data_IF_335835051252
#
_entry.id   IF_335835051252
#
_cell.length_a   1.000
_cell.length_b   1.000
_cell.length_c   1.000
_cell.angle_alpha   90.00
_cell.angle_beta   90.00
_cell.angle_gamma   90.00
#
_symmetry.space_group_name_H-M   'P 1'
#
loop_
_entity.id
_entity.type
_entity.pdbx_description
1 polymer ?
#
# COMPACT_ATOMS: atom_id res chain seq x y z
N UNK A 1 9.13 -8.82 -21.82
CA UNK A 1 8.71 -8.45 -20.77
C UNK A 1 8.03 -7.06 -20.00
N UNK A 2 7.00 -7.01 -19.56
CA UNK A 2 6.13 -6.52 -19.46
C UNK A 2 7.42 -5.55 -17.79
N UNK A 3 7.21 -4.25 -17.75
CA UNK A 3 7.87 -3.30 -16.29
C UNK A 3 6.68 -2.78 -15.82
N UNK A 4 6.29 -3.38 -14.70
CA UNK A 4 4.94 -3.19 -14.15
C UNK A 4 5.47 -3.01 -12.46
N UNK A 5 6.33 -3.04 -12.21
CA UNK A 5 6.77 -3.35 -11.15
C UNK A 5 7.27 -1.17 -10.61
N UNK A 6 6.50 -1.18 -9.74
CA UNK A 6 7.93 -0.24 -8.62
C UNK A 6 8.37 -0.67 -7.32
N UNK A 7 9.30 0.29 -6.59
CA UNK A 7 9.38 0.15 -5.57
C UNK A 7 9.17 0.74 -4.48
N UNK A 8 8.37 0.90 -3.40
CA UNK A 8 7.87 1.96 -2.52
C UNK A 8 8.99 1.41 -1.40
N UNK A 9 8.98 2.40 -0.56
CA UNK A 9 9.80 2.45 0.69
C UNK A 9 9.24 3.45 1.96
N UNK A 10 9.32 2.60 3.00
CA UNK A 10 8.83 3.08 4.02
C UNK A 10 10.27 3.14 5.25
N UNK A 11 9.55 4.48 5.44
CA UNK A 11 11.41 4.65 6.74
C UNK A 11 10.63 4.21 8.03
N UNK A 12 11.33 3.52 8.90
CA UNK A 12 10.96 3.11 10.27
C UNK A 12 11.28 4.29 11.33
N UNK A 13 12.06 5.02 11.05
CA UNK A 13 12.72 5.78 12.37
C UNK A 13 11.81 7.49 11.98
N UNK A 14 11.54 7.51 10.59
CA UNK A 14 10.85 9.18 10.77
C UNK A 14 9.30 9.14 9.84
N UNK A 15 8.54 7.45 9.98
CA UNK A 15 7.62 7.21 9.30
C UNK A 15 7.16 7.71 7.75
N UNK A 16 8.08 8.60 7.23
CA UNK A 16 8.14 8.64 5.69
C UNK A 16 7.99 7.70 4.88
N UNK A 17 7.15 7.58 3.97
CA UNK A 17 7.38 6.63 2.91
C UNK A 17 6.93 7.40 1.64
N UNK A 18 7.16 6.51 0.55
CA UNK A 18 7.70 6.73 -0.64
C UNK A 18 7.60 6.09 -2.18
N UNK A 19 7.41 6.46 -3.03
CA UNK A 19 7.44 5.34 -4.31
C UNK A 19 7.85 5.65 -5.18
N UNK A 20 9.01 4.90 -5.39
CA UNK A 20 9.66 5.15 -7.12
C UNK A 20 8.93 5.16 -8.15
N UNK A 21 9.66 5.64 -9.14
CA UNK A 21 8.81 6.20 -10.57
C UNK A 21 9.63 5.23 -11.37
N UNK A 22 10.35 4.54 -11.34
CA UNK A 22 11.54 3.63 -11.86
C UNK A 22 10.58 2.37 -11.86
N UNK A 23 9.92 2.11 -13.28
CA UNK A 23 9.73 0.37 -13.48
C UNK A 23 10.87 -0.60 -13.77
N UNK A 24 10.57 -1.82 -13.23
CA UNK A 24 10.90 -3.00 -13.35
C UNK A 24 10.44 -4.10 -13.49
N UNK A 25 11.05 -5.21 -13.97
CA UNK A 25 10.40 -6.54 -13.98
C UNK A 25 10.33 -7.05 -12.65
N UNK A 26 9.53 -8.12 -12.23
CA UNK A 26 9.28 -9.01 -11.16
C UNK A 26 10.41 -8.92 -10.48
N UNK A 27 10.88 -10.18 -11.07
CA UNK A 27 12.25 -10.62 -10.53
C UNK A 27 13.37 -9.66 -10.24
N UNK A 28 13.62 -8.52 -11.19
CA UNK A 28 14.28 -7.53 -11.04
C UNK A 28 14.15 -6.61 -9.52
N UNK A 29 12.54 -6.33 -9.59
CA UNK A 29 12.12 -5.48 -8.46
C UNK A 29 12.73 -6.47 -6.95
N UNK A 30 12.15 -7.59 -7.24
CA UNK A 30 12.58 -8.42 -5.88
C UNK A 30 13.86 -8.47 -5.45
N UNK A 31 14.81 -9.00 -6.23
CA UNK A 31 16.21 -8.72 -5.95
C UNK A 31 16.49 -7.31 -5.39
N UNK A 32 16.22 -6.39 -6.39
CA UNK A 32 16.40 -5.33 -5.54
C UNK A 32 16.45 -5.01 -4.14
N UNK A 33 14.52 -5.32 -3.92
CA UNK A 33 14.32 -5.08 -2.31
C UNK A 33 15.04 -5.59 -1.43
N UNK A 34 15.31 -6.96 -1.69
CA UNK A 34 16.20 -7.92 -1.02
C UNK A 34 17.61 -7.48 -0.79
N UNK A 35 18.40 -6.74 -1.38
CA UNK A 35 19.51 -5.96 -1.63
C UNK A 35 19.22 -5.00 -0.93
N UNK A 36 18.54 -4.19 -1.01
CA UNK A 36 17.56 -2.70 -0.20
C UNK A 36 17.51 -3.36 1.25
N UNK A 37 16.59 -3.63 1.69
CA UNK A 37 16.35 -4.62 2.85
C UNK A 37 17.54 -4.50 3.63
N UNK A 38 18.48 -5.19 2.84
CA UNK A 38 19.56 -5.69 3.67
C UNK A 38 20.71 -4.54 4.19
N UNK A 39 20.73 -4.19 3.24
CA UNK A 39 21.52 -3.01 3.06
C UNK A 39 21.14 -1.43 3.95
N UNK A 40 19.89 -1.35 4.04
CA UNK A 40 18.90 -0.39 4.79
C UNK A 40 17.80 -1.05 5.72
N UNK A 41 18.21 -1.84 6.89
CA UNK A 41 16.93 -2.40 7.81
C UNK A 41 16.20 -1.37 8.21
N UNK A 42 16.67 0.27 8.65
CA UNK A 42 15.65 0.98 9.25
C UNK A 42 14.96 1.15 7.55
N UNK A 43 14.77 0.92 6.69
CA UNK A 43 13.90 1.25 5.39
C UNK A 43 13.26 -0.07 5.00
N UNK A 44 11.75 -0.04 5.31
CA UNK A 44 10.87 -0.99 4.51
C UNK A 44 10.73 -0.98 2.97
N UNK A 45 11.66 -1.39 1.85
CA UNK A 45 11.41 -1.48 0.23
C UNK A 45 9.93 -2.84 -0.14
N UNK A 46 9.74 -2.71 -0.26
CA UNK A 46 8.36 -3.63 -1.01
C UNK A 46 8.32 -3.30 -2.85
N UNK A 47 8.30 -4.47 -2.83
CA UNK A 47 7.26 -4.51 -4.79
C UNK A 47 6.01 -4.10 -4.62
N UNK A 48 5.64 -3.46 -5.38
CA UNK A 48 4.21 -2.60 -5.69
C UNK A 48 4.07 -2.36 -7.25
N UNK A 49 2.74 -3.18 -7.91
CA UNK A 49 2.38 -2.73 -9.45
C UNK A 49 1.93 -1.48 -9.93
N UNK A 50 3.18 -0.70 -10.46
CA UNK A 50 2.61 0.51 -11.17
C UNK A 50 1.31 0.76 -11.48
N UNK A 51 0.44 -0.03 -11.39
CA UNK A 51 -1.02 0.10 -11.72
C UNK A 51 -1.85 0.58 -10.75
N UNK A 52 -0.68 -0.36 -9.55
CA UNK A 52 -1.74 -0.11 -8.35
C UNK A 52 -1.94 1.55 -7.61
N UNK A 53 -2.31 2.27 -8.63
CA UNK A 53 -3.68 3.65 -7.79
C UNK A 53 -4.40 2.76 -8.12
N UNK A 54 -5.12 2.82 -6.60
CA UNK A 54 -5.96 2.82 -5.60
C UNK A 54 -7.29 1.25 -5.87
N UNK A 55 -6.93 0.79 -4.83
CA UNK A 55 -7.95 0.00 -3.62
C UNK A 55 -7.11 -0.08 -2.60
N UNK A 56 -7.22 1.09 -1.31
CA UNK A 56 -7.20 0.61 -0.15
C UNK A 56 -8.53 -0.05 0.42
N UNK A 57 -8.39 -1.34 1.13
CA UNK A 57 -9.81 -1.77 1.15
C UNK A 57 -10.71 -0.74 2.26
N UNK A 58 -11.32 -0.14 1.00
CA UNK A 58 -13.05 -0.42 1.39
C UNK A 58 -13.07 -0.11 3.27
N UNK A 59 -12.70 0.76 3.59
CA UNK A 59 -13.43 1.90 4.73
C UNK A 59 -14.65 1.86 4.13
N UNK A 60 -15.46 0.51 4.43
CA UNK A 60 -16.69 0.56 4.21
C UNK A 60 -17.76 1.83 4.50
N UNK A 61 -18.42 2.09 3.52
CA UNK A 61 -19.41 3.46 4.26
C UNK A 61 -19.95 2.39 6.10
N UNK A 62 -20.12 3.27 6.92
CA UNK A 62 -20.83 2.98 8.25
C UNK A 62 -22.42 3.12 7.83
N UNK A 63 -23.05 1.75 7.11
CA UNK A 63 -24.27 2.50 7.25
C UNK A 63 -25.25 2.34 7.90
N UNK A 64 -25.30 4.34 7.97
CA UNK A 64 -26.50 4.56 8.69
C UNK A 64 -27.62 4.37 8.16
N UNK A 65 -28.05 3.31 7.98
CA UNK A 65 -29.42 2.87 7.99
C UNK A 65 -30.39 2.14 9.85
N UNK A 66 -29.46 1.72 10.24
CA UNK A 66 -29.71 1.56 11.50
C UNK A 66 -30.49 2.14 12.39
N UNK A 67 -31.14 3.31 12.39
CA UNK A 67 -31.69 4.23 13.22
C UNK A 67 -32.76 3.91 12.65
N UNK A 68 -33.23 3.24 13.36
CA UNK A 68 -34.62 2.59 13.49
C UNK A 68 -35.89 4.07 14.02
N UNK A 69 -36.86 4.39 13.57
CA UNK A 69 -37.76 4.91 14.33
C UNK A 69 -38.14 4.40 14.64
N UNK A 70 -38.23 4.42 16.48
CA UNK A 70 -38.51 3.84 17.18
C UNK A 70 -39.86 4.50 17.53
N UNK A 71 -41.16 4.50 16.54
CA UNK A 71 -42.36 4.96 16.95
C UNK A 71 -43.42 4.11 17.56
N UNK A 72 -43.59 4.14 19.23
CA UNK A 72 -44.66 3.72 20.14
C UNK A 72 -44.90 4.32 20.93
N UNK A 73 -45.51 5.35 21.51
CA UNK A 73 -47.43 5.09 21.26
C UNK A 73 -46.96 4.95 23.35
N UNK A 74 -47.24 6.31 23.43
CA UNK A 74 -48.22 6.11 25.10
C UNK A 74 -48.52 7.73 25.21
#
# INVERSE_FOLDING_TARGET
>A
MSKNYVIQWKSKVNGRAGRGTKAFEKTEAEHLVEELNREYPQIIHEVVEAQAEVHSPEEQPISLSSITPMLSLA
#
